data_IF_112734448234
#
_entry.id   IF_112734448234
#
_cell.length_a   1.000
_cell.length_b   1.000
_cell.length_c   1.000
_cell.angle_alpha   90.00
_cell.angle_beta   90.00
_cell.angle_gamma   90.00
#
_symmetry.space_group_name_H-M   'P 1'
#
loop_
_entity.id
_entity.type
_entity.pdbx_description
1 polymer ?
#
# COMPACT_ATOMS: atom_id res chain seq x y z
N UNK A 1 -4.89 -23.27 10.86
CA UNK A 1 -3.37 -22.43 10.81
C UNK A 1 -2.58 -21.53 9.78
N UNK A 2 -2.70 -20.40 9.57
CA UNK A 2 -1.91 -19.70 9.16
C UNK A 2 -0.52 -19.72 9.13
N UNK A 3 0.11 -20.06 8.18
CA UNK A 3 1.90 -19.83 8.52
C UNK A 3 2.08 -18.45 8.29
N UNK A 4 2.79 -17.94 8.89
CA UNK A 4 3.61 -16.91 9.04
C UNK A 4 4.14 -16.89 7.57
N UNK A 5 4.08 -15.70 6.97
CA UNK A 5 4.43 -15.51 5.41
C UNK A 5 6.00 -14.52 5.82
N UNK A 6 7.29 -15.32 5.37
CA UNK A 6 8.72 -14.54 6.03
C UNK A 6 9.53 -14.40 4.95
N UNK A 7 10.12 -13.03 4.95
CA UNK A 7 11.18 -13.33 3.40
C UNK A 7 12.38 -14.55 3.69
N UNK A 8 12.74 -14.71 2.83
CA UNK A 8 13.59 -16.00 2.59
C UNK A 8 15.33 -14.68 2.68
N UNK A 9 16.26 -15.57 3.00
CA UNK A 9 17.20 -15.06 3.24
C UNK A 9 17.68 -14.29 2.29
N UNK A 10 17.58 -14.83 0.89
CA UNK A 10 17.69 -14.04 -0.45
C UNK A 10 16.84 -12.66 -0.22
N UNK A 11 15.95 -12.86 0.09
CA UNK A 11 15.15 -11.59 -0.03
C UNK A 11 15.36 -10.37 0.74
N UNK A 12 16.24 -10.83 1.90
CA UNK A 12 16.65 -9.96 2.89
C UNK A 12 18.04 -9.52 2.10
N UNK A 13 18.87 -10.48 1.93
CA UNK A 13 20.25 -9.98 1.08
C UNK A 13 20.14 -8.96 -0.25
N UNK A 14 18.80 -9.34 -0.76
CA UNK A 14 18.51 -8.45 -2.24
C UNK A 14 18.10 -7.12 -1.65
N UNK A 15 17.03 -6.93 -0.87
CA UNK A 15 16.52 -5.83 0.17
C UNK A 15 17.55 -5.09 0.59
N UNK A 16 18.72 -5.45 1.28
CA UNK A 16 19.88 -5.11 1.99
C UNK A 16 20.64 -4.17 1.05
N UNK A 17 20.86 -5.13 -0.31
CA UNK A 17 21.87 -4.70 -0.70
C UNK A 17 21.40 -3.01 -2.26
N UNK A 18 19.97 -3.46 -2.41
CA UNK A 18 19.31 -2.91 -3.38
C UNK A 18 17.88 -1.73 -2.59
N UNK A 19 17.43 -2.17 -1.98
CA UNK A 19 16.82 -1.07 -0.65
C UNK A 19 14.92 -1.53 -1.40
N UNK A 20 14.49 -2.77 -2.07
CA UNK A 20 13.78 -2.65 -2.29
C UNK A 20 13.41 -4.48 -2.55
N UNK A 21 11.76 -4.81 -3.01
CA UNK A 21 11.71 -5.98 -3.45
C UNK A 21 10.25 -5.81 -4.02
N UNK A 22 10.41 -6.84 -4.95
CA UNK A 22 8.96 -6.98 -5.88
C UNK A 22 8.33 -8.68 -5.41
N UNK A 23 7.14 -8.49 -5.49
CA UNK A 23 6.22 -9.40 -5.26
C UNK A 23 4.77 -9.26 -6.27
N UNK A 24 5.49 -9.91 -7.29
CA UNK A 24 4.67 -10.00 -8.27
C UNK A 24 3.11 -11.00 -7.75
N UNK A 25 1.61 -10.42 -8.17
CA UNK A 25 0.34 -10.97 -8.42
C UNK A 25 0.31 -11.03 -6.60
N UNK A 26 0.92 -10.38 -5.46
CA UNK A 26 0.42 -10.94 -4.37
C UNK A 26 -0.78 -10.25 -3.94
N UNK A 27 -1.71 -9.41 -4.05
CA UNK A 27 -2.53 -8.92 -4.26
C UNK A 27 -3.45 -9.53 -5.10
N UNK A 28 -3.08 -9.72 -6.17
CA UNK A 28 -3.93 -9.91 -7.53
C UNK A 28 -5.30 -10.28 -6.89
N UNK A 29 -5.67 -10.93 -6.33
CA UNK A 29 -7.16 -11.64 -5.98
C UNK A 29 -8.24 -10.91 -5.33
N UNK A 30 -7.71 -9.58 -4.87
CA UNK A 30 -8.09 -8.03 -4.14
C UNK A 30 -8.16 -6.71 -5.22
N UNK A 31 -7.11 -6.98 -6.35
CA UNK A 31 -6.81 -5.91 -6.72
C UNK A 31 -7.93 -4.84 -7.33
N UNK A 32 -8.89 -5.14 -7.74
CA UNK A 32 -9.99 -5.05 -8.12
C UNK A 32 -10.78 -3.69 -7.40
N UNK A 33 -10.77 -4.65 -5.96
CA UNK A 33 -11.61 -3.92 -4.76
C UNK A 33 -10.76 -2.71 -4.33
N UNK A 34 -9.45 -2.69 -4.62
CA UNK A 34 -8.79 -1.70 -4.20
C UNK A 34 -8.35 -0.81 -4.91
N UNK A 35 -9.17 -0.99 -6.69
CA UNK A 35 -8.89 -0.01 -7.77
C UNK A 35 -10.52 0.97 -7.48
N UNK A 36 -11.50 0.26 -7.03
CA UNK A 36 -12.96 0.64 -6.62
C UNK A 36 -12.56 1.54 -5.38
N UNK A 37 -11.57 1.50 -4.47
CA UNK A 37 -11.70 1.86 -3.42
C UNK A 37 -10.75 3.01 -3.80
N UNK A 38 -10.16 3.25 -4.54
CA UNK A 38 -9.17 4.06 -4.22
C UNK A 38 -9.70 4.88 -5.39
N UNK A 39 -10.44 5.01 -6.52
CA UNK A 39 -11.10 5.73 -7.28
C UNK A 39 -12.43 6.37 -6.57
N UNK A 40 -12.74 5.62 -5.14
CA UNK A 40 -14.59 6.19 -4.99
C UNK A 40 -13.63 7.51 -3.98
N UNK A 41 -12.16 7.51 -3.14
CA UNK A 41 -11.99 8.39 -2.59
C UNK A 41 -11.47 9.39 -3.34
N UNK A 42 -11.34 9.44 -4.25
CA UNK A 42 -10.90 10.80 -5.90
C UNK A 42 -12.12 11.47 -5.85
N UNK A 43 -12.92 10.06 -6.55
CA UNK A 43 -14.75 10.86 -6.41
C UNK A 43 -15.10 11.91 -5.54
N UNK A 44 -14.82 11.45 -3.93
CA UNK A 44 -15.37 12.61 -2.96
C UNK A 44 -14.24 13.62 -2.56
N UNK A 45 -13.13 13.53 -3.46
CA UNK A 45 -12.61 14.84 -3.56
C UNK A 45 -12.50 15.92 -4.68
N UNK A 46 -13.14 15.46 -5.82
CA UNK A 46 -14.09 16.18 -6.73
C UNK A 46 -13.07 14.76 -8.08
N UNK A 47 -12.70 14.48 -8.31
CA UNK A 47 -12.22 13.64 -9.23
C UNK A 47 -11.11 13.88 -9.35
N UNK A 48 -10.51 13.44 -10.60
CA UNK A 48 -8.74 13.38 -10.96
C UNK A 48 -8.51 14.66 -10.53
N UNK A 49 -7.14 15.05 -10.14
CA UNK A 49 -6.60 16.15 -10.19
C UNK A 49 -7.95 17.32 -8.85
N UNK A 50 -8.24 16.54 -7.96
CA UNK A 50 -9.62 17.58 -7.13
C UNK A 50 -10.06 18.38 -7.91
N UNK A 51 -10.43 17.73 -9.59
CA UNK A 51 -11.53 18.57 -10.38
C UNK A 51 -11.26 19.65 -11.00
N UNK A 52 -9.56 19.59 -10.82
CA UNK A 52 -9.17 20.64 -11.34
C UNK A 52 -8.58 20.22 -12.95
N UNK A 53 -8.00 21.37 -14.06
CA UNK A 53 -7.14 20.85 -15.02
C UNK A 53 -5.95 20.82 -14.38
N UNK A 54 -5.39 19.75 -14.74
CA UNK A 54 -3.50 19.42 -14.66
C UNK A 54 -2.67 20.09 -14.85
N UNK A 55 -1.53 20.93 -14.80
CA UNK A 55 -1.04 21.88 -14.89
C UNK A 55 -0.30 20.93 -15.87
N UNK A 56 0.31 20.16 -15.78
CA UNK A 56 1.72 18.92 -16.36
C UNK A 56 2.69 19.39 -15.20
N UNK A 57 3.05 19.48 -14.14
CA UNK A 57 3.90 20.01 -13.55
C UNK A 57 3.49 19.18 -12.09
N UNK A 58 2.37 19.90 -11.39
CA UNK A 58 2.34 19.27 -10.30
C UNK A 58 1.74 17.76 -9.80
N UNK A 59 2.16 17.40 -9.02
CA UNK A 59 2.14 15.74 -8.52
C UNK A 59 0.62 16.17 -7.71
N UNK A 60 -0.39 15.52 -8.12
CA UNK A 60 -1.79 15.63 -7.52
C UNK A 60 -1.97 14.44 -6.81
N UNK A 61 -2.45 14.47 -5.19
CA UNK A 61 -2.30 13.53 -3.45
C UNK A 61 -3.54 13.50 -3.14
N UNK A 62 -4.12 12.67 -2.12
CA UNK A 62 -4.46 12.84 -1.20
C UNK A 62 -3.85 12.38 -0.02
N UNK A 63 -3.85 12.90 1.07
CA UNK A 63 -2.98 12.80 1.98
C UNK A 63 -3.77 12.97 3.10
N UNK A 64 -4.35 12.10 4.28
CA UNK A 64 -4.07 10.46 4.38
C UNK A 64 -4.97 10.12 3.17
N UNK A 65 -4.59 9.01 2.98
CA UNK A 65 -5.34 8.48 1.42
C UNK A 65 -5.89 6.72 1.87
N UNK A 66 -5.61 6.02 2.71
CA UNK A 66 -5.88 4.75 3.01
C UNK A 66 -6.70 4.56 3.59
N UNK A 67 -6.51 5.68 5.42
CA UNK A 67 -7.41 6.11 6.63
C UNK A 67 -8.88 6.33 5.87
N UNK A 68 -9.21 6.90 4.91
CA UNK A 68 -10.51 7.24 4.39
C UNK A 68 -11.38 6.33 3.68
N UNK A 69 -10.51 4.80 3.65
CA UNK A 69 -11.35 3.64 3.67
C UNK A 69 -11.09 2.27 4.34
N UNK A 70 -12.29 1.85 5.12
CA UNK A 70 -12.17 1.03 5.98
C UNK A 70 -11.48 -0.43 5.22
N UNK A 71 -11.34 -0.22 4.32
CA UNK A 71 -11.17 -1.71 3.23
C UNK A 71 -9.56 -1.38 2.96
N UNK A 72 -9.42 -0.28 2.62
CA UNK A 72 -7.89 0.30 2.38
C UNK A 72 -7.13 0.08 3.97
N UNK A 73 -7.44 0.52 5.37
CA UNK A 73 -7.08 0.32 6.33
C UNK A 73 -6.71 -0.70 6.78
N UNK A 74 -8.20 -2.14 5.92
CA UNK A 74 -7.90 -3.21 6.75
C UNK A 74 -6.70 -3.93 5.75
N UNK A 75 -5.93 -3.63 5.19
CA UNK A 75 -4.85 -4.31 3.93
C UNK A 75 -3.64 -4.13 4.80
N UNK A 76 -3.45 -2.85 6.01
CA UNK A 76 -2.34 -2.52 6.65
C UNK A 76 -2.22 -3.85 7.91
N UNK A 77 -3.39 -4.38 7.96
CA UNK A 77 -3.55 -5.58 9.10
C UNK A 77 -3.55 -7.16 7.89
N UNK A 78 -3.30 -6.93 6.68
CA UNK A 78 -3.34 -8.29 6.12
C UNK A 78 -1.98 -8.91 5.89
N UNK A 79 -2.10 -10.38 6.49
CA UNK A 79 -0.70 -11.01 6.82
C UNK A 79 -0.01 -10.70 5.63
N UNK A 80 -0.02 -10.92 4.09
CA UNK A 80 0.72 -10.85 3.43
C UNK A 80 1.57 -9.47 3.43
N UNK A 81 0.70 -8.30 3.87
CA UNK A 81 1.56 -7.27 4.03
C UNK A 81 2.26 -6.58 5.21
N UNK A 82 1.70 -7.42 6.66
CA UNK A 82 1.93 -7.04 7.86
C UNK A 82 3.35 -8.16 7.83
N UNK A 83 3.34 -9.25 6.95
CA UNK A 83 4.42 -10.18 7.64
C UNK A 83 5.64 -9.46 6.93
N UNK A 84 5.32 -9.27 5.93
CA UNK A 84 6.61 -8.82 5.15
C UNK A 84 7.40 -7.58 5.72
N UNK A 85 6.26 -6.64 6.37
CA UNK A 85 6.99 -5.48 6.57
C UNK A 85 7.75 -5.79 8.17
N UNK A 86 7.23 -6.83 8.95
CA UNK A 86 7.22 -7.02 10.43
C UNK A 86 8.58 -7.87 10.08
N UNK A 87 8.75 -8.21 9.15
CA UNK A 87 10.32 -9.24 8.62
C UNK A 87 11.61 -8.50 8.35
N UNK A 88 11.02 -7.22 7.63
CA UNK A 88 11.91 -6.09 7.44
C UNK A 88 12.36 -5.60 8.84
N UNK A 89 11.35 -4.77 9.86
CA UNK A 89 11.37 -3.51 10.30
C UNK A 89 11.14 -4.05 12.01
N UNK A 90 11.06 -5.32 11.99
CA UNK A 90 10.88 -6.09 13.34
C UNK A 90 9.45 -6.10 13.84
N UNK A 91 8.51 -6.84 14.94
CA UNK A 91 7.28 -6.69 15.57
C UNK A 91 6.86 -5.31 15.33
N UNK A 92 7.59 -4.37 16.22
CA UNK A 92 7.21 -3.47 16.92
C UNK A 92 7.22 -2.25 16.03
N UNK A 93 6.82 -2.10 14.88
CA UNK A 93 6.52 -0.75 14.00
C UNK A 93 5.23 -0.11 13.65
N UNK A 94 5.21 0.98 13.23
CA UNK A 94 3.92 1.72 13.02
C UNK A 94 4.07 2.16 12.09
N UNK A 95 2.57 2.57 11.25
CA UNK A 95 1.86 3.05 9.97
C UNK A 95 2.32 4.88 10.34
N UNK A 96 2.35 5.37 10.03
CA UNK A 96 2.41 6.95 9.83
C UNK A 96 1.29 7.85 9.01
N UNK A 97 1.76 7.29 8.07
CA UNK A 97 0.72 7.83 6.64
C UNK A 97 0.93 7.09 5.53
N UNK A 98 0.15 7.62 4.67
CA UNK A 98 0.13 7.22 3.06
C UNK A 98 -0.88 8.20 2.22
N UNK A 99 -0.28 8.06 1.26
CA UNK A 99 -0.69 9.22 0.05
C UNK A 99 -1.34 8.41 -1.04
N UNK A 100 -1.95 8.98 -2.35
CA UNK A 100 -2.71 8.43 -3.51
C UNK A 100 -3.21 9.39 -3.94
#
# INVERSE_FOLDING_TARGET
MKTKQQLSKEQMAFFETFGYLYFPGLLSDCIDKIISEFEQIWVRHGGGHHGREHDGKARSAIVPFADQSEYLSSLLDDHRIHDIISSICGEDFNYTSGDG
#
